data_IF_768433890309
#
_entry.id   IF_768433890309
#
_cell.length_a   1.000
_cell.length_b   1.000
_cell.length_c   1.000
_cell.angle_alpha   90.00
_cell.angle_beta   90.00
_cell.angle_gamma   90.00
#
_symmetry.space_group_name_H-M   'P 1'
#
loop_
_entity.id
_entity.type
_entity.pdbx_description
1 polymer ?
#
# COMPACT_ATOMS: atom_id res chain seq x y z
N UNK A 1 0.13 0.01 -25.60
CA UNK A 1 -0.55 -0.67 -24.04
C UNK A 1 -0.17 0.46 -23.13
N UNK A 2 -0.67 1.38 -22.83
CA UNK A 2 -0.85 2.47 -21.61
C UNK A 2 -1.00 1.61 -20.14
N UNK A 3 0.06 2.16 -19.45
CA UNK A 3 0.31 1.78 -18.15
C UNK A 3 -0.75 2.69 -17.29
N UNK A 4 -1.27 2.35 -16.61
CA UNK A 4 -2.58 2.90 -16.03
C UNK A 4 -1.99 3.18 -14.32
N UNK A 5 -1.25 4.55 -14.02
CA UNK A 5 -0.68 4.83 -12.32
C UNK A 5 -2.33 5.12 -11.93
N UNK A 6 -2.55 4.45 -10.66
CA UNK A 6 -3.53 5.23 -9.39
C UNK A 6 -2.46 6.42 -8.47
N UNK A 7 -2.51 7.01 -8.03
CA UNK A 7 -1.90 7.61 -6.71
C UNK A 7 -2.69 7.94 -5.91
N UNK A 8 -2.65 7.73 -4.62
CA UNK A 8 -2.80 7.73 -3.05
C UNK A 8 -2.17 8.73 -2.69
N UNK A 9 -2.30 9.53 -2.42
CA UNK A 9 -1.92 10.59 -1.02
C UNK A 9 -2.23 10.46 0.42
N UNK A 10 -1.42 10.37 1.43
CA UNK A 10 -1.62 9.89 2.60
C UNK A 10 -0.41 10.77 3.89
N UNK A 11 -0.54 10.95 4.45
CA UNK A 11 0.41 11.72 5.51
C UNK A 11 0.61 10.31 6.67
N UNK A 12 2.26 10.31 6.55
CA UNK A 12 2.61 8.96 7.98
C UNK A 12 2.39 10.71 9.13
N UNK A 13 1.94 10.11 10.25
CA UNK A 13 1.55 10.97 11.55
C UNK A 13 2.54 9.77 12.72
N UNK A 14 3.93 10.82 13.35
CA UNK A 14 4.61 10.21 14.44
C UNK A 14 3.88 11.15 15.85
N UNK A 15 4.35 10.78 16.79
CA UNK A 15 3.91 11.30 17.76
C UNK A 15 5.72 11.11 18.88
N UNK A 16 6.17 12.63 18.89
CA UNK A 16 7.33 11.93 19.85
C UNK A 16 7.83 12.57 20.69
N UNK A 17 8.14 12.59 21.90
CA UNK A 17 8.35 13.32 23.04
C UNK A 17 9.75 13.67 23.46
N UNK A 18 10.12 14.92 23.02
CA UNK A 18 11.11 16.00 23.46
C UNK A 18 11.30 17.18 24.97
N UNK A 19 12.25 17.27 24.93
CA UNK A 19 12.24 18.07 26.76
C UNK A 19 11.07 19.28 26.64
N UNK A 20 10.51 19.63 25.60
CA UNK A 20 9.15 20.92 25.91
C UNK A 20 7.96 20.18 25.34
N UNK A 21 7.78 18.98 25.62
CA UNK A 21 6.00 18.20 25.18
C UNK A 21 6.52 17.56 24.31
N UNK A 22 4.72 16.81 23.69
CA UNK A 22 4.69 16.12 22.79
C UNK A 22 5.04 16.85 21.19
N UNK A 23 5.87 16.35 20.57
CA UNK A 23 5.95 17.26 18.90
C UNK A 23 4.94 15.78 18.17
N UNK A 24 4.04 16.25 17.35
CA UNK A 24 3.56 15.82 16.19
C UNK A 24 4.24 16.17 14.87
N UNK A 25 4.70 15.08 14.37
CA UNK A 25 5.61 15.03 13.06
C UNK A 25 4.61 14.44 11.64
N UNK A 26 4.46 15.11 10.91
CA UNK A 26 3.80 14.83 9.93
C UNK A 26 4.12 14.91 8.54
N UNK A 27 4.56 14.21 8.18
CA UNK A 27 5.41 13.56 6.49
C UNK A 27 4.39 13.28 5.47
N UNK A 28 4.80 13.73 4.25
CA UNK A 28 3.55 13.24 2.81
C UNK A 28 4.02 12.38 2.05
N UNK A 29 3.13 11.19 2.60
CA UNK A 29 3.53 10.35 1.02
C UNK A 29 2.74 10.04 0.20
N UNK A 30 3.17 9.37 -0.69
CA UNK A 30 1.89 9.06 -1.84
C UNK A 30 2.08 7.40 -2.08
N UNK A 31 1.24 6.98 -2.22
CA UNK A 31 1.18 5.16 -2.68
C UNK A 31 0.77 5.29 -4.02
N UNK A 32 1.51 4.73 -5.09
CA UNK A 32 1.31 4.41 -6.36
C UNK A 32 0.58 3.64 -6.08
N UNK A 33 -0.17 2.58 -7.46
CA UNK A 33 -1.03 1.07 -7.80
C UNK A 33 -0.55 1.19 -8.96
N UNK A 34 -0.58 0.18 -9.71
CA UNK A 34 -0.23 0.13 -11.39
C UNK A 34 -1.68 -1.11 -11.98
N UNK A 35 -1.16 -1.96 -12.12
CA UNK A 35 -1.86 -3.03 -12.59
C UNK A 35 -2.12 -3.87 -11.71
N UNK A 36 -3.11 -5.04 -11.93
CA UNK A 36 -3.25 -6.03 -10.75
C UNK A 36 -2.42 -7.11 -10.93
N UNK A 37 -2.60 -8.04 -10.08
CA UNK A 37 -1.74 -9.13 -10.57
C UNK A 37 -2.11 -10.20 -11.64
N UNK A 38 -3.01 -10.01 -11.71
CA UNK A 38 -4.28 -10.49 -12.69
C UNK A 38 -3.75 -10.21 -14.03
N UNK A 39 -3.78 -9.26 -14.35
CA UNK A 39 -3.28 -8.78 -15.61
C UNK A 39 -2.20 -8.79 -15.97
N UNK A 40 -0.82 -8.49 -14.81
CA UNK A 40 0.30 -8.95 -15.14
C UNK A 40 0.45 -10.30 -15.41
N UNK A 41 -0.20 -11.12 -14.75
CA UNK A 41 -0.14 -12.70 -14.92
C UNK A 41 -0.55 -13.01 -16.53
N UNK A 42 -1.73 -12.20 -16.98
CA UNK A 42 -1.73 -12.43 -18.51
C UNK A 42 -1.09 -12.08 -19.52
N UNK A 43 -0.34 -11.13 -18.98
CA UNK A 43 0.32 -10.48 -19.51
C UNK A 43 1.66 -11.49 -19.86
N UNK A 44 2.13 -12.42 -19.24
CA UNK A 44 3.32 -12.95 -18.69
C UNK A 44 3.08 -14.48 -19.75
N UNK A 45 1.89 -14.91 -19.73
CA UNK A 45 1.04 -15.93 -20.58
C UNK A 45 0.88 -15.47 -21.72
N UNK A 46 0.76 -14.08 -22.06
CA UNK A 46 0.99 -13.95 -23.46
C UNK A 46 2.02 -13.50 -24.37
N UNK A 47 2.98 -13.47 -23.52
CA UNK A 47 4.36 -13.22 -23.78
C UNK A 47 5.72 -13.77 -23.58
N UNK A 48 5.13 -14.86 -22.76
CA UNK A 48 6.31 -15.83 -22.65
C UNK A 48 5.12 -17.51 -23.41
N UNK A 49 6.74 -18.65 -23.35
CA UNK A 49 5.96 -20.01 -23.54
C UNK A 49 5.52 -20.59 -22.72
N UNK A 50 4.40 -21.27 -23.09
CA UNK A 50 3.85 -21.99 -22.10
C UNK A 50 4.43 -22.65 -20.91
N UNK A 51 5.92 -23.36 -21.43
CA UNK A 51 6.45 -24.00 -19.97
C UNK A 51 7.36 -22.75 -19.29
N UNK A 52 7.78 -21.62 -19.57
CA UNK A 52 8.37 -20.95 -19.03
C UNK A 52 7.74 -19.95 -18.26
N UNK A 53 6.11 -19.95 -18.15
CA UNK A 53 5.18 -19.09 -18.09
C UNK A 53 4.90 -18.82 -16.69
N UNK A 54 5.07 -19.84 -15.88
CA UNK A 54 5.24 -20.02 -14.23
C UNK A 54 6.48 -19.17 -13.68
N UNK A 55 7.78 -20.00 -13.47
CA UNK A 55 8.58 -19.34 -13.72
C UNK A 55 9.10 -17.88 -13.98
N UNK A 56 8.77 -17.30 -15.13
CA UNK A 56 8.64 -16.14 -15.54
C UNK A 56 7.81 -15.11 -14.36
N UNK A 57 6.43 -15.77 -14.17
CA UNK A 57 5.53 -15.31 -13.26
C UNK A 57 5.84 -14.81 -11.58
N UNK A 58 6.70 -15.98 -11.16
CA UNK A 58 7.01 -16.05 -10.26
C UNK A 58 8.24 -15.27 -10.00
N UNK A 59 9.49 -15.10 -10.97
CA UNK A 59 10.35 -14.29 -10.88
C UNK A 59 9.92 -12.75 -10.94
N UNK A 60 8.70 -12.21 -11.68
CA UNK A 60 8.09 -10.86 -12.32
C UNK A 60 7.43 -10.61 -10.67
N UNK A 61 6.91 -11.80 -9.45
CA UNK A 61 5.57 -10.87 -8.71
C UNK A 61 6.16 -11.13 -7.08
N UNK A 62 6.95 -12.37 -7.16
CA UNK A 62 7.30 -12.73 -5.71
C UNK A 62 8.31 -11.35 -5.43
N UNK A 63 8.10 -11.39 -4.28
CA UNK A 63 8.72 -10.31 -3.05
C UNK A 63 8.25 -8.70 -3.74
N UNK A 64 7.21 -8.86 -4.34
CA UNK A 64 6.21 -7.54 -4.98
C UNK A 64 5.34 -7.34 -3.45
N UNK A 65 5.06 -5.82 -3.58
CA UNK A 65 3.90 -5.73 -2.14
C UNK A 65 2.24 -5.36 -3.27
N UNK A 66 1.45 -5.92 -2.32
CA UNK A 66 0.21 -5.67 -3.55
C UNK A 66 -0.61 -5.39 -2.42
N UNK A 67 -1.40 -4.41 -3.34
CA UNK A 67 -2.51 -3.76 -1.89
C UNK A 67 -3.92 -4.50 -2.48
N UNK A 68 -4.61 -4.72 -1.60
CA UNK A 68 -5.67 -5.27 -1.81
C UNK A 68 -7.42 -4.26 -1.69
N UNK A 69 -7.44 -3.91 -2.18
CA UNK A 69 -8.21 -2.71 -2.20
C UNK A 69 -9.51 -2.73 -1.93
N UNK A 70 -10.35 -4.10 -1.27
CA UNK A 70 -11.60 -4.01 -0.34
C UNK A 70 -11.15 -4.03 1.15
N UNK A 71 -9.84 -4.16 1.91
CA UNK A 71 -9.32 -3.84 2.91
C UNK A 71 -8.89 -2.72 3.30
N UNK A 72 -7.71 -2.38 1.69
CA UNK A 72 -6.61 -1.67 1.93
C UNK A 72 -5.34 -2.04 2.84
N UNK A 73 -5.67 -3.53 2.78
CA UNK A 73 -4.17 -3.90 3.43
C UNK A 73 -2.83 -4.02 2.19
N UNK A 74 -1.54 -4.15 2.93
CA UNK A 74 -0.48 -4.51 2.04
C UNK A 74 -0.01 -5.81 2.12
N UNK A 75 0.32 -6.66 1.56
CA UNK A 75 0.92 -7.95 1.79
C UNK A 75 1.83 -8.09 0.56
N UNK A 76 3.54 -8.17 1.13
CA UNK A 76 4.31 -8.92 -0.35
C UNK A 76 3.87 -10.43 -0.10
N UNK A 77 3.77 -11.09 -1.52
CA UNK A 77 3.74 -11.97 -2.65
C UNK A 77 5.19 -12.87 -2.01
N UNK A 78 4.40 -13.87 -1.28
CA UNK A 78 5.64 -15.20 -0.94
C UNK A 78 5.98 -16.21 -2.11
N UNK A 79 4.62 -16.34 -2.62
CA UNK A 79 4.41 -17.28 -3.32
C UNK A 79 3.40 -17.47 -4.54
N UNK A 80 3.09 -17.94 -5.50
CA UNK A 80 1.57 -18.61 -6.64
C UNK A 80 2.04 -19.80 -6.52
N UNK A 81 0.61 -19.87 -6.06
CA UNK A 81 -0.13 -21.65 -6.05
C UNK A 81 -0.82 -21.87 -7.74
N UNK A 82 -0.41 -22.13 -8.34
CA UNK A 82 -0.97 -22.04 -10.00
C UNK A 82 -2.15 -23.79 -9.75
N UNK A 83 -1.84 -24.76 -8.83
CA UNK A 83 -2.84 -25.64 -8.92
C UNK A 83 -4.25 -25.11 -8.18
N UNK A 84 -4.01 -24.32 -7.17
CA UNK A 84 -5.22 -23.47 -6.99
C UNK A 84 -6.16 -22.66 -7.37
N UNK A 85 -7.01 -22.19 -7.05
CA UNK A 85 -8.04 -21.50 -7.64
C UNK A 85 -9.16 -21.00 -7.27
N UNK A 86 -9.77 -19.61 -7.15
CA UNK A 86 -10.96 -19.17 -6.30
C UNK A 86 -12.03 -20.07 -6.39
N UNK A 87 -12.58 -20.95 -7.31
CA UNK A 87 -13.21 -21.46 -7.55
C UNK A 87 -12.94 -23.19 -6.34
N UNK A 88 -11.58 -23.52 -6.50
CA UNK A 88 -11.66 -24.90 -5.77
C UNK A 88 -10.80 -24.91 -4.60
N UNK A 89 -10.58 -23.27 -3.98
CA UNK A 89 -10.39 -23.02 -2.89
C UNK A 89 -11.26 -23.27 -1.88
N UNK A 90 -11.36 -23.95 -0.79
CA UNK A 90 -12.09 -23.88 0.15
C UNK A 90 -11.01 -23.23 1.53
N UNK A 91 -12.33 -22.19 2.21
CA UNK A 91 -11.79 -21.63 3.74
C UNK A 91 -11.35 -23.01 4.88
N UNK A 92 -10.68 -22.75 5.13
CA UNK A 92 -10.09 -23.64 6.18
C UNK A 92 -11.65 -23.07 7.80
N UNK A 93 -12.63 -22.73 7.30
CA UNK A 93 -13.17 -22.65 8.48
C UNK A 93 -14.57 -23.27 8.46
N UNK A 94 -15.76 -23.48 9.26
CA UNK A 94 -16.72 -24.60 9.39
C UNK A 94 -17.60 -24.33 8.10
N UNK A 95 -17.07 -23.19 7.24
CA UNK A 95 -18.42 -22.88 6.17
C UNK A 95 -18.08 -23.53 4.66
N UNK A 96 -16.68 -24.46 4.53
CA UNK A 96 -16.55 -24.61 3.64
C UNK A 96 -16.46 -23.55 2.41
N UNK A 97 -16.67 -22.40 2.00
CA UNK A 97 -17.06 -21.79 0.98
C UNK A 97 -15.89 -21.56 0.50
N UNK A 98 -16.00 -21.26 -0.94
CA UNK A 98 -15.11 -20.53 -2.13
C UNK A 98 -14.64 -19.62 -1.76
N UNK A 99 -13.71 -19.04 -2.48
CA UNK A 99 -12.93 -17.97 -2.60
C UNK A 99 -14.08 -16.75 -3.05
N UNK A 100 -14.61 -17.51 -4.27
CA UNK A 100 -15.75 -16.75 -5.26
C UNK A 100 -16.83 -16.43 -4.38
N UNK A 101 -17.51 -16.87 -3.09
CA UNK A 101 -18.66 -17.10 -2.60
C UNK A 101 -18.02 -16.36 -1.06
N UNK A 102 -17.23 -16.73 -1.05
CA UNK A 102 -16.38 -15.08 0.16
C UNK A 102 -16.56 -14.18 -0.12
N UNK A 103 -15.84 -13.93 -1.10
CA UNK A 103 -15.83 -12.36 -1.68
C UNK A 103 -17.15 -11.30 -1.57
N UNK A 104 -18.47 -12.20 -2.74
CA UNK A 104 -19.49 -12.19 -2.95
C UNK A 104 -20.24 -11.98 -1.82
N UNK A 105 -20.49 -12.46 -0.83
CA UNK A 105 -20.40 -12.42 0.37
C UNK A 105 -19.78 -11.17 1.37
N UNK A 106 -19.09 -11.54 1.63
CA UNK A 106 -18.62 -10.12 2.79
C UNK A 106 -18.01 -8.82 1.88
N UNK A 107 -17.68 -9.04 0.56
CA UNK A 107 -17.92 -7.67 0.07
C UNK A 107 -18.61 -7.07 -1.11
N UNK A 108 -19.55 -8.17 -1.41
CA UNK A 108 -19.91 -7.96 -2.37
C UNK A 108 -19.27 -7.44 -3.71
N UNK A 109 -18.33 -8.40 -4.14
CA UNK A 109 -17.31 -7.99 -5.09
C UNK A 109 -17.34 -9.97 -5.87
N UNK A 110 -17.65 -9.72 -7.18
CA UNK A 110 -17.75 -10.85 -7.94
C UNK A 110 -16.87 -11.21 -8.83
N UNK A 111 -16.04 -12.52 -8.53
CA UNK A 111 -14.79 -12.49 -8.96
C UNK A 111 -14.77 -12.65 -10.33
N UNK A 112 -14.40 -12.31 -11.23
CA UNK A 112 -14.35 -11.96 -12.84
C UNK A 112 -13.85 -13.50 -13.22
N UNK A 113 -12.99 -13.79 -13.13
CA UNK A 113 -11.96 -15.27 -13.67
C UNK A 113 -11.67 -16.00 -12.24
N UNK A 114 -12.88 -16.98 -11.93
CA UNK A 114 -12.94 -18.51 -10.76
C UNK A 114 -11.52 -19.23 -11.27
N UNK A 115 -10.79 -19.16 -12.34
CA UNK A 115 -9.46 -19.70 -12.69
C UNK A 115 -8.52 -19.78 -12.42
N UNK A 116 -8.05 -18.13 -12.56
CA UNK A 116 -7.01 -18.03 -12.21
C UNK A 116 -6.27 -18.36 -10.71
N UNK A 117 -4.93 -18.48 -11.21
CA UNK A 117 -3.78 -18.86 -9.98
C UNK A 117 -4.44 -18.00 -8.93
N UNK A 118 -3.48 -18.91 -7.85
CA UNK A 118 -4.02 -17.79 -6.18
C UNK A 118 -2.28 -16.61 -5.96
N UNK A 119 -2.51 -16.05 -5.23
CA UNK A 119 -1.40 -15.19 -5.17
C UNK A 119 -1.06 -16.12 -3.43
N UNK A 120 0.15 -16.39 -3.10
CA UNK A 120 0.07 -16.97 -1.18
C UNK A 120 0.94 -15.53 -0.61
N UNK A 121 0.55 -15.58 0.57
CA UNK A 121 1.43 -14.25 1.07
C UNK A 121 1.61 -15.03 2.71
N UNK A 122 2.43 -15.03 3.93
CA UNK A 122 3.20 -15.71 4.80
C UNK A 122 3.11 -14.12 5.59
N UNK A 123 2.23 -13.92 6.61
CA UNK A 123 2.45 -12.41 7.38
C UNK A 123 3.11 -12.83 8.60
N UNK A 124 4.13 -11.96 8.73
CA UNK A 124 5.19 -11.96 9.29
C UNK A 124 4.56 -11.22 10.78
N UNK A 125 4.93 -11.66 11.45
CA UNK A 125 4.03 -11.04 13.06
C UNK A 125 6.25 -10.80 13.79
N UNK A 126 6.01 -9.49 13.97
CA UNK A 126 7.61 -9.65 14.52
C UNK A 126 7.25 -10.67 16.03
N UNK A 127 8.27 -11.37 16.49
CA UNK A 127 8.42 -12.24 17.20
C UNK A 127 8.03 -13.46 17.16
N UNK A 128 7.64 -13.80 15.78
CA UNK A 128 6.86 -15.17 15.71
C UNK A 128 7.68 -15.94 14.48
N UNK A 129 8.67 -17.11 15.01
CA UNK A 129 9.69 -17.86 14.07
C UNK A 129 8.98 -19.25 14.00
N UNK A 130 8.00 -19.76 14.48
CA UNK A 130 7.12 -20.85 14.26
C UNK A 130 6.09 -21.32 13.53
N UNK A 131 5.65 -20.66 12.92
CA UNK A 131 4.20 -20.73 12.16
C UNK A 131 3.64 -20.11 11.44
N UNK A 132 4.42 -20.04 10.34
CA UNK A 132 3.84 -18.78 9.75
C UNK A 132 3.01 -19.24 8.36
N UNK A 133 1.30 -20.00 8.95
CA UNK A 133 0.31 -19.88 7.96
C UNK A 133 0.23 -19.16 6.40
N UNK A 134 0.58 -19.91 5.65
CA UNK A 134 0.14 -19.32 4.68
C UNK A 134 -1.12 -19.01 3.93
N UNK A 135 -1.81 -17.82 3.99
CA UNK A 135 -2.81 -16.99 3.42
C UNK A 135 -3.16 -16.81 1.97
N UNK A 136 -3.96 -16.95 1.44
CA UNK A 136 -4.23 -16.99 -0.38
C UNK A 136 -5.14 -15.84 -0.85
N UNK A 137 -4.77 -14.92 -2.08
CA UNK A 137 -5.68 -13.90 -2.14
C UNK A 137 -5.76 -14.38 -3.94
N UNK A 138 -6.76 -13.85 -4.23
CA UNK A 138 -7.17 -13.47 -5.51
C UNK A 138 -6.51 -12.51 -6.37
N UNK A 139 -5.72 -13.18 -7.51
CA UNK A 139 -4.95 -12.25 -8.21
C UNK A 139 -5.94 -10.54 -8.98
N UNK A 140 -6.39 -10.85 -9.12
CA UNK A 140 -7.24 -9.86 -9.77
C UNK A 140 -7.68 -8.59 -8.57
N UNK A 141 -7.78 -9.03 -7.37
CA UNK A 141 -8.11 -7.53 -6.44
C UNK A 141 -6.68 -7.05 -5.70
N UNK A 142 -5.71 -7.60 -6.18
CA UNK A 142 -4.16 -7.40 -5.88
C UNK A 142 -3.81 -6.32 -6.84
N UNK A 143 -3.79 -5.83 -6.15
CA UNK A 143 -2.72 -4.43 -6.95
C UNK A 143 -1.34 -4.14 -6.51
N UNK A 144 -0.48 -4.24 -7.75
CA UNK A 144 0.87 -3.98 -7.53
C UNK A 144 1.48 -2.45 -7.34
N UNK A 145 1.83 -2.69 -6.23
CA UNK A 145 2.54 -0.61 -5.77
C UNK A 145 3.77 -0.97 -6.55
N UNK A 146 3.98 0.27 -6.15
CA UNK A 146 4.93 1.03 -6.50
C UNK A 146 4.68 1.53 -8.06
N UNK A 147 5.73 1.90 -8.47
CA UNK A 147 6.06 2.27 -10.04
C UNK A 147 6.98 1.19 -10.40
N UNK A 148 6.37 0.58 -11.69
CA UNK A 148 6.88 -0.74 -11.89
C UNK A 148 7.67 0.37 -12.48
N UNK A 149 9.14 -0.80 -13.07
CA UNK A 149 10.13 -0.66 -13.73
C UNK A 149 9.79 0.35 -15.45
N UNK A 150 9.06 -0.22 -16.10
CA UNK A 150 8.33 0.04 -17.23
C UNK A 150 7.55 1.53 -16.79
N UNK A 151 6.73 1.64 -15.87
CA UNK A 151 6.04 2.85 -15.69
C UNK A 151 7.05 4.08 -15.13
N UNK A 152 8.38 3.99 -14.18
CA UNK A 152 9.50 4.37 -14.69
C UNK A 152 9.85 5.08 -15.65
N UNK A 153 10.06 4.42 -17.54
CA UNK A 153 10.68 4.79 -18.09
C UNK A 153 9.52 5.37 -19.05
N UNK A 154 8.42 5.70 -18.67
CA UNK A 154 7.11 6.19 -19.04
C UNK A 154 7.39 7.94 -18.69
N UNK A 155 7.26 8.73 -19.48
CA UNK A 155 7.40 10.00 -19.28
C UNK A 155 6.41 10.80 -18.54
N UNK A 156 5.46 10.37 -19.39
CA UNK A 156 4.01 10.49 -18.37
C UNK A 156 3.87 10.34 -17.41
N UNK A 157 3.78 8.72 -16.94
CA UNK A 157 3.88 8.52 -15.65
C UNK A 157 4.64 9.26 -14.56
N UNK A 158 5.95 9.76 -15.08
CA UNK A 158 6.84 10.52 -14.15
C UNK A 158 6.05 12.26 -14.15
N UNK A 159 5.39 12.19 -14.82
CA UNK A 159 5.07 14.01 -14.94
C UNK A 159 3.85 13.64 -13.80
N UNK A 160 3.41 12.68 -13.67
CA UNK A 160 1.88 12.17 -12.70
C UNK A 160 2.87 12.09 -11.23
N UNK A 161 3.83 12.01 -10.98
CA UNK A 161 4.76 11.96 -9.97
C UNK A 161 4.35 13.27 -8.83
N UNK A 162 3.90 13.84 -9.18
CA UNK A 162 4.27 15.97 -8.30
C UNK A 162 2.50 16.47 -8.04
N UNK A 163 2.29 14.85 -7.29
CA UNK A 163 0.58 15.37 -6.48
C UNK A 163 1.32 15.45 -5.14
N UNK A 164 2.63 15.42 -4.79
CA UNK A 164 3.06 15.61 -2.81
C UNK A 164 3.58 17.06 -3.06
N UNK A 165 3.68 17.61 -2.25
CA UNK A 165 4.00 19.21 -2.00
C UNK A 165 5.76 18.87 -2.09
N UNK A 166 6.41 18.93 -2.84
CA UNK A 166 7.64 18.77 -3.09
C UNK A 166 8.27 20.04 -2.50
N UNK A 167 8.21 21.12 -2.25
CA UNK A 167 8.58 22.28 -2.04
C UNK A 167 8.29 22.84 -0.62
N UNK A 168 8.97 23.57 0.33
CA UNK A 168 9.20 23.89 1.58
C UNK A 168 7.71 24.57 1.76
N UNK A 169 6.99 25.84 0.54
CA UNK A 169 6.18 26.20 0.74
C UNK A 169 4.74 25.70 0.88
N UNK A 170 4.52 24.42 0.07
CA UNK A 170 4.01 23.32 -0.61
C UNK A 170 3.75 22.53 0.57
N UNK A 171 4.49 22.27 1.51
CA UNK A 171 4.46 21.26 2.80
C UNK A 171 4.25 22.42 4.00
N UNK A 172 4.52 23.25 4.06
CA UNK A 172 3.85 24.38 5.07
C UNK A 172 2.43 24.59 4.96
N UNK A 173 2.08 24.86 3.79
CA UNK A 173 0.54 25.19 3.33
C UNK A 173 -0.22 23.94 3.56
N UNK A 174 0.15 22.47 3.47
CA UNK A 174 -0.38 21.65 4.08
C UNK A 174 -0.50 20.79 5.27
N UNK A 175 0.66 21.37 6.24
CA UNK A 175 0.40 21.78 7.25
C UNK A 175 -0.56 22.70 8.18
N UNK A 176 -0.23 23.75 7.25
CA UNK A 176 -1.71 24.48 7.68
C UNK A 176 -2.98 24.09 7.86
N UNK A 177 -3.38 23.28 6.68
CA UNK A 177 -4.28 22.90 6.19
C UNK A 177 -5.05 21.80 7.33
N UNK A 178 -3.79 20.75 7.55
CA UNK A 178 -4.03 20.07 8.33
C UNK A 178 -4.32 20.51 9.57
N UNK A 179 -3.48 20.82 10.20
CA UNK A 179 -4.00 22.07 11.79
C UNK A 179 -5.25 22.65 11.70
N UNK A 180 -5.99 22.88 10.21
CA UNK A 180 -7.31 23.48 10.84
C UNK A 180 -7.83 22.66 10.32
N UNK A 181 -8.10 21.63 9.93
CA UNK A 181 -8.73 20.02 9.79
C UNK A 181 -9.21 19.41 11.11
N UNK A 182 -8.59 19.11 11.56
CA UNK A 182 -8.29 18.65 13.48
C UNK A 182 -9.06 19.66 14.39
N UNK A 183 -8.86 21.18 13.90
CA UNK A 183 -9.29 21.97 15.16
C UNK A 183 -11.34 22.69 14.50
N UNK A 184 -11.22 22.23 13.66
CA UNK A 184 -12.75 22.58 12.71
C UNK A 184 -13.70 21.28 13.41
N UNK A 185 -12.74 19.91 13.11
CA UNK A 185 -13.60 18.71 13.60
C UNK A 185 -13.59 18.18 14.87
N UNK A 186 -15.15 18.41 15.56
CA UNK A 186 -15.50 18.63 16.94
C UNK A 186 -15.09 17.39 17.37
N UNK A 187 -15.20 16.07 16.58
CA UNK A 187 -14.63 14.41 17.09
C UNK A 187 -13.92 14.60 17.44
N UNK A 188 -13.11 15.19 16.64
CA UNK A 188 -11.29 15.39 16.82
C UNK A 188 -11.10 16.22 18.04
N UNK A 189 -11.30 17.36 18.36
CA UNK A 189 -10.88 18.20 19.80
C UNK A 189 -11.48 17.44 20.98
N UNK A 190 -12.73 16.60 20.60
CA UNK A 190 -13.55 16.20 21.78
C UNK A 190 -12.30 15.09 22.51
N UNK A 191 -12.25 14.07 21.27
CA UNK A 191 -10.77 13.00 21.15
C UNK A 191 -10.14 13.46 22.17
N UNK A 192 -9.10 14.54 21.34
CA UNK A 192 -7.62 14.93 22.12
C UNK A 192 -7.95 15.74 23.78
N UNK A 193 -9.05 16.50 24.00
CA UNK A 193 -9.58 16.69 25.11
C UNK A 193 -9.53 15.81 25.98
N UNK A 194 -10.33 14.44 25.69
CA UNK A 194 -10.57 13.90 26.88
C UNK A 194 -9.32 13.13 27.71
N UNK A 195 -8.03 13.00 26.22
CA UNK A 195 -6.89 12.78 26.79
C UNK A 195 -5.50 13.72 27.35
N UNK A 196 -6.87 14.71 27.82
CA UNK A 196 -5.63 15.96 28.24
C UNK A 196 -4.47 16.93 27.33
N UNK A 197 -4.91 16.81 25.90
CA UNK A 197 -4.07 16.72 25.06
C UNK A 197 -4.74 18.03 24.05
N UNK A 198 -3.53 19.42 23.81
CA UNK A 198 -4.63 20.38 23.49
C UNK A 198 -3.33 20.48 22.19
N UNK A 199 -3.81 20.53 20.90
CA UNK A 199 -3.29 20.71 19.61
C UNK A 199 -2.65 22.36 19.73
N UNK A 200 -1.41 22.30 19.38
CA UNK A 200 -0.93 24.21 19.47
C UNK A 200 -0.78 23.90 17.92
N UNK A 201 -1.32 25.75 17.52
CA UNK A 201 -0.96 25.78 16.23
C UNK A 201 -0.06 26.49 16.20
N UNK A 202 1.42 25.81 15.53
CA UNK A 202 2.81 26.54 15.61
C UNK A 202 3.12 25.23 15.11
N UNK A 203 3.96 25.73 13.07
CA UNK A 203 4.94 25.03 13.11
C UNK A 203 6.27 25.15 14.06
N UNK A 204 7.10 24.45 14.70
CA UNK A 204 8.08 24.55 16.01
C UNK A 204 9.65 24.84 14.84
N UNK A 205 9.84 26.18 14.96
CA UNK A 205 11.16 26.37 14.61
C UNK A 205 11.71 25.64 14.63
N UNK A 206 12.89 24.70 14.44
CA UNK A 206 13.93 23.85 14.97
C UNK A 206 15.46 24.78 14.65
N UNK A 207 15.95 25.32 15.68
CA UNK A 207 17.60 25.77 15.30
C UNK A 207 18.67 24.54 14.73
N UNK A 208 18.64 24.92 13.82
CA UNK A 208 19.72 24.01 13.49
C UNK A 208 21.48 24.78 12.95
N UNK A 209 22.17 24.59 13.65
CA UNK A 209 23.61 24.30 12.63
C UNK A 209 24.53 23.71 11.58
N UNK A 210 24.81 25.10 10.28
CA UNK A 210 25.30 24.26 9.17
C UNK A 210 26.88 24.28 9.64
N UNK A 211 27.02 22.86 9.14
CA UNK A 211 28.83 22.58 9.27
C UNK A 211 29.55 23.03 7.78
N UNK A 212 30.10 23.80 8.52
CA UNK A 212 31.36 24.50 7.10
C UNK A 212 31.46 23.39 6.08
N UNK A 213 31.60 23.49 4.68
CA UNK A 213 32.07 22.93 3.91
C UNK A 213 33.15 22.77 3.86
N UNK A 214 34.09 21.67 4.24
CA UNK A 214 35.72 21.65 3.74
C UNK A 214 35.97 21.64 2.57
N UNK A 215 36.15 22.39 1.54
CA UNK A 215 37.00 22.26 0.08
C UNK A 215 38.07 22.03 0.33
N UNK A 216 38.14 20.69 -0.32
CA UNK A 216 39.44 19.59 -0.87
C UNK A 216 39.50 20.07 -2.53
#
# INVERSE_FOLDING_TARGET
IYIRVRYWNGRIVDIERKEDGLLLTIDFIQKSTTTTCYEELERLYMSTSSDDYQESARKELINKLVLTRYDNRTQRIDNIDFNLTPATFLLNDDSQTTLVDYYLNKFDIVIKDPHQPLIVYCPRRPGEHTNIEANYLVPELCYLTGLSDRAHRDARARKINNFIPLDSAGRQAELSYFDDMCRRNAASVKYFASWGIDIVANIIPVQSSINESHRV
#
